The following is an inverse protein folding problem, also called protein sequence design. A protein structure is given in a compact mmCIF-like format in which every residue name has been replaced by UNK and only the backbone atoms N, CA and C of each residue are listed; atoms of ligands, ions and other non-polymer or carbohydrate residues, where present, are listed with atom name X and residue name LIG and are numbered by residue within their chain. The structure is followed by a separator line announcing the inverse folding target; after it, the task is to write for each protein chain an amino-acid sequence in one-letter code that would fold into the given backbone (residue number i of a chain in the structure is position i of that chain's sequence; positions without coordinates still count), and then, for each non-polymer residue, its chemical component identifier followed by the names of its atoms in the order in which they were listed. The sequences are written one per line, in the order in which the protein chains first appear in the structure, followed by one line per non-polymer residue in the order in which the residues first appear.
data_IF_929953914538
#
_entry.id   IF_929953914538
#
_cell.length_a   1.000
_cell.length_b   1.000
_cell.length_c   1.000
_cell.angle_alpha   90.00
_cell.angle_beta   90.00
_cell.angle_gamma   90.00
#
_symmetry.space_group_name_H-M   'P 1'
#
loop_
_entity.id
_entity.type
_entity.pdbx_description
1 polymer ?
#
# COMPACT_ATOMS: atom_id res chain seq x y z
N UNK A 1 2.31 0.96 4.47
CA UNK A 1 1.20 -0.12 5.52
C UNK A 1 0.69 0.07 7.02
N UNK A 2 -0.30 -0.52 7.65
CA UNK A 2 0.01 -0.73 9.12
C UNK A 2 -0.74 -1.69 9.60
N UNK A 3 -1.21 -2.02 10.92
CA UNK A 3 -1.80 -2.88 11.78
C UNK A 3 -1.44 -4.79 10.67
N UNK A 4 -2.66 -4.91 10.43
CA UNK A 4 -2.80 -6.38 9.69
C UNK A 4 -2.26 -6.63 8.53
N UNK A 5 -1.84 -5.09 7.84
CA UNK A 5 -1.13 -5.30 6.29
C UNK A 5 -0.41 -5.38 6.31
N UNK A 6 0.65 -5.21 7.50
CA UNK A 6 2.19 -5.48 7.58
C UNK A 6 2.61 -6.77 7.34
N UNK A 7 2.06 -8.34 8.06
CA UNK A 7 2.21 -9.41 7.79
C UNK A 7 1.83 -9.40 6.38
N UNK A 8 0.71 -9.13 5.84
CA UNK A 8 0.95 -9.37 4.14
C UNK A 8 1.90 -8.73 3.54
N UNK A 9 2.13 -7.71 3.61
CA UNK A 9 3.29 -6.69 3.24
C UNK A 9 4.08 -7.57 2.82
N UNK A 10 4.73 -7.96 4.08
CA UNK A 10 6.24 -9.11 4.07
C UNK A 10 5.74 -10.22 3.43
N UNK A 11 5.01 -11.10 3.43
CA UNK A 11 5.01 -12.02 2.95
C UNK A 11 4.59 -11.78 1.00
N UNK A 12 4.22 -10.55 0.69
CA UNK A 12 4.28 -10.12 -0.56
C UNK A 12 5.78 -9.77 -0.98
N UNK A 13 6.75 -8.94 -0.33
CA UNK A 13 7.51 -8.96 -0.52
C UNK A 13 8.53 -10.27 -0.65
N UNK A 14 8.84 -10.97 0.01
CA UNK A 14 9.49 -12.07 -0.13
C UNK A 14 9.26 -13.23 -1.33
N UNK A 15 7.45 -12.85 -1.39
CA UNK A 15 7.05 -13.70 -3.21
C UNK A 15 7.50 -12.83 -4.12
N UNK A 16 7.62 -11.39 -4.46
CA UNK A 16 8.36 -10.66 -5.14
C UNK A 16 9.85 -10.45 -5.52
N UNK A 17 10.54 -10.54 -4.48
CA UNK A 17 12.09 -11.14 -4.84
C UNK A 17 12.34 -12.27 -5.55
N UNK A 18 11.79 -13.49 -5.83
CA UNK A 18 11.40 -14.57 -6.35
C UNK A 18 11.40 -14.06 -8.04
N UNK A 19 10.50 -12.74 -8.31
CA UNK A 19 10.24 -12.06 -9.49
C UNK A 19 11.22 -10.88 -9.68
N UNK A 20 12.73 -10.62 -9.08
CA UNK A 20 13.55 -9.66 -9.13
C UNK A 20 13.13 -8.48 -8.55
N UNK A 21 11.86 -8.25 -7.92
CA UNK A 21 11.00 -6.88 -7.63
C UNK A 21 11.19 -6.93 -5.89
N UNK A 22 12.42 -6.13 -5.09
CA UNK A 22 12.73 -5.97 -4.17
C UNK A 22 12.20 -4.69 -3.64
N UNK A 23 10.76 -5.16 -2.55
CA UNK A 23 10.01 -3.84 -1.82
C UNK A 23 10.59 -3.61 -0.30
N UNK A 24 11.05 -2.26 -0.35
CA UNK A 24 10.85 -1.57 0.99
C UNK A 24 9.24 -1.58 1.42
N UNK A 25 9.67 -2.57 3.04
CA UNK A 25 8.28 -2.56 3.46
C UNK A 25 8.48 -0.68 4.72
N UNK A 26 7.42 -0.20 4.69
CA UNK A 26 7.33 0.96 5.68
C UNK A 26 5.89 0.65 6.59
N UNK A 27 5.98 -0.06 7.82
CA UNK A 27 5.02 0.19 8.97
C UNK A 27 5.03 1.55 9.67
N UNK A 28 3.95 2.29 8.96
CA UNK A 28 3.60 3.37 9.62
C UNK A 28 4.44 3.96 11.11
N UNK A 29 2.89 2.35 11.95
CA UNK A 29 3.36 2.18 13.58
C UNK A 29 2.35 3.48 14.27
N UNK A 30 2.47 4.99 13.36
CA UNK A 30 1.90 6.08 14.25
C UNK A 30 1.04 6.96 13.36
N UNK A 31 -0.22 6.70 12.85
CA UNK A 31 -1.35 7.42 12.19
C UNK A 31 -1.07 8.97 12.48
N UNK A 32 -0.96 9.35 13.12
CA UNK A 32 -1.38 11.02 13.78
C UNK A 32 -0.31 11.24 15.33
N UNK A 33 0.90 11.86 14.97
CA UNK A 33 1.09 11.96 14.22
C UNK A 33 1.99 11.85 12.79
N UNK A 34 2.17 11.06 11.42
CA UNK A 34 2.36 10.78 10.65
C UNK A 34 4.19 10.79 10.42
N UNK A 35 4.48 9.91 10.92
CA UNK A 35 6.18 9.73 9.92
C UNK A 35 6.26 10.77 8.48
N UNK A 36 6.32 11.25 8.22
CA UNK A 36 6.63 11.79 6.85
C UNK A 36 7.68 11.79 6.21
N UNK A 37 8.35 11.82 6.97
CA UNK A 37 9.71 11.92 6.86
C UNK A 37 10.30 10.36 6.20
N UNK A 38 10.33 9.63 6.96
CA UNK A 38 10.58 7.96 7.20
C UNK A 38 9.91 7.37 5.45
N UNK A 39 8.65 8.02 5.53
CA UNK A 39 7.55 7.47 4.13
C UNK A 39 8.89 8.41 2.69
N UNK A 40 8.85 9.83 2.90
CA UNK A 40 9.44 10.22 1.49
C UNK A 40 10.92 9.77 1.54
N UNK A 41 12.19 9.64 2.62
CA UNK A 41 13.09 9.31 2.53
C UNK A 41 13.09 8.11 1.25
N UNK A 42 11.84 7.22 1.57
CA UNK A 42 11.96 5.80 1.27
C UNK A 42 11.22 5.70 -0.11
N UNK A 43 10.21 6.71 -0.43
CA UNK A 43 9.98 7.18 -1.88
C UNK A 43 10.44 7.51 -2.48
N UNK A 44 11.18 8.33 -2.23
CA UNK A 44 12.74 9.12 -3.01
C UNK A 44 13.77 8.08 -3.22
N UNK A 45 14.25 6.98 -2.61
CA UNK A 45 15.11 5.67 -3.26
C UNK A 45 14.36 5.40 -4.01
N UNK A 46 13.27 4.95 -4.05
CA UNK A 46 12.33 3.66 -4.89
C UNK A 46 11.77 3.91 -6.06
N UNK A 47 11.17 5.35 -6.21
CA UNK A 47 10.63 6.43 -7.14
C UNK A 47 8.93 5.94 -7.42
N UNK A 48 8.66 4.84 -6.37
CA UNK A 48 7.02 4.25 -6.29
C UNK A 48 7.14 3.99 -5.20
N UNK A 49 5.15 3.94 -5.32
CA UNK A 49 4.41 3.45 -3.97
C UNK A 49 3.56 3.14 -4.25
N UNK A 50 3.07 1.82 -3.06
CA UNK A 50 2.11 1.04 -2.99
C UNK A 50 1.66 1.49 -1.44
N UNK A 51 0.20 1.43 -1.10
CA UNK A 51 -0.73 2.24 0.03
C UNK A 51 -1.24 0.71 0.40
N UNK A 52 -0.84 0.35 1.25
CA UNK A 52 -1.86 -0.71 1.86
C UNK A 52 -2.52 -0.75 2.97
N UNK A 53 -4.07 -0.88 2.78
CA UNK A 53 -4.88 -0.98 4.77
C UNK A 53 -6.00 -1.14 4.07
N UNK A 54 -6.59 -1.52 5.69
CA UNK A 54 -8.34 -2.80 5.27
C UNK A 54 -9.43 -1.74 5.77
N UNK A 55 -9.25 -0.18 5.58
CA UNK A 55 -10.29 0.64 5.64
C UNK A 55 -10.89 0.74 4.38
N UNK A 56 -11.89 1.45 4.23
CA UNK A 56 -12.46 1.64 3.32
C UNK A 56 -11.74 2.70 2.17
N UNK A 57 -12.15 2.74 0.70
CA UNK A 57 -11.01 3.38 0.36
C UNK A 57 -11.83 4.91 0.03
N UNK A 58 -12.39 5.40 0.52
CA UNK A 58 -12.79 7.32 0.78
C UNK A 58 -12.66 7.33 1.86
N UNK A 59 -11.76 8.40 2.05
CA UNK A 59 -11.60 8.69 3.02
C UNK A 59 -10.48 8.16 4.07
N UNK A 60 -9.85 7.07 3.42
CA UNK A 60 -8.21 6.40 4.64
C UNK A 60 -7.89 6.44 4.47
N UNK A 61 -6.66 6.12 5.66
CA UNK A 61 -5.73 6.72 5.79
C UNK A 61 -4.87 6.68 4.98
N UNK A 62 -4.91 5.85 3.78
CA UNK A 62 -3.99 5.70 2.74
C UNK A 62 -4.19 7.42 1.55
N UNK A 63 -5.66 7.39 1.47
CA UNK A 63 -5.87 8.90 0.74
C UNK A 63 -5.40 9.91 1.80
N UNK A 64 -4.46 10.50 2.98
CA UNK A 64 -3.82 11.05 3.02
C UNK A 64 -2.01 11.02 2.94
N UNK A 65 -2.30 9.64 2.79
CA UNK A 65 -0.69 9.44 2.93
C UNK A 65 -0.38 9.46 1.25
N UNK A 66 -1.09 9.23 0.69
CA UNK A 66 -1.04 9.55 -0.93
C UNK A 66 -0.91 10.89 -0.73
N UNK A 67 -2.19 11.68 -0.66
CA UNK A 67 -1.64 12.98 -0.78
C UNK A 67 -0.71 14.10 -0.63
N UNK A 68 0.13 13.48 0.97
CA UNK A 68 1.12 13.99 1.48
C UNK A 68 2.15 13.84 0.39
N UNK A 69 2.42 12.63 -0.08
CA UNK A 69 3.88 12.33 -1.11
C UNK A 69 3.74 13.02 -2.38
N UNK A 70 2.29 13.33 -2.77
CA UNK A 70 1.73 13.98 -3.93
C UNK A 70 2.47 14.93 -3.76
N UNK A 71 2.15 15.78 -2.80
CA UNK A 71 1.89 17.02 -2.53
C UNK A 71 3.38 17.51 -2.06
N UNK A 72 4.13 16.94 -1.84
CA UNK A 72 5.93 17.19 -1.19
C UNK A 72 6.68 16.59 -2.06
N UNK A 73 6.54 15.74 -2.43
CA UNK A 73 7.31 15.14 -3.39
C UNK A 73 7.29 14.32 -4.92
N UNK A 74 6.29 15.08 -5.38
CA UNK A 74 5.94 14.11 -6.79
C UNK A 74 6.80 14.19 -7.58
N UNK A 75 7.91 15.14 -7.81
CA UNK A 75 8.86 15.16 -8.72
C UNK A 75 9.71 13.66 -8.80
N UNK A 76 9.46 13.23 -7.44
CA UNK A 76 10.30 11.76 -7.16
C UNK A 76 9.82 10.48 -7.82
N UNK A 77 8.28 10.61 -8.46
CA UNK A 77 7.01 9.61 -8.53
C UNK A 77 7.62 9.34 -9.70
N UNK A 78 7.48 8.18 -10.50
CA UNK A 78 7.95 7.68 -11.26
C UNK A 78 6.31 6.48 -12.09
N UNK A 79 5.77 6.74 -11.30
CA UNK A 79 4.91 5.87 -11.53
C UNK A 79 3.48 6.59 -10.24
N UNK A 80 2.16 6.93 -10.62
CA UNK A 80 0.82 7.00 -9.71
C UNK A 80 0.78 5.81 -8.95
N UNK A 81 0.92 6.60 -7.62
CA UNK A 81 0.38 5.69 -6.28
C UNK A 81 -0.42 5.21 -6.55
N UNK A 82 -0.07 3.73 -6.13
CA UNK A 82 -1.38 2.82 -6.07
C UNK A 82 -1.83 2.45 -4.65
N UNK A 83 -3.05 2.67 -4.51
CA UNK A 83 -3.86 2.37 -2.93
C UNK A 83 -4.39 0.70 -3.34
N UNK A 84 -4.01 -0.18 -1.89
CA UNK A 84 -5.09 -1.37 -2.21
C UNK A 84 -6.22 -1.10 -0.84
N UNK A 85 -6.81 -1.29 -0.58
CA UNK A 85 -7.74 -0.83 0.32
C UNK A 85 -8.95 -2.00 0.45
N UNK A 86 -10.03 -2.07 1.44
CA UNK A 86 -11.23 -2.75 1.36
C UNK A 86 -11.66 -2.41 -0.01
N UNK A 87 -12.22 -2.96 -0.53
CA UNK A 87 -13.92 -3.02 -1.30
C UNK A 87 -14.80 -2.23 -0.91
N UNK A 88 -15.38 -1.00 -1.87
CA UNK A 88 -16.25 -0.01 -1.33
C UNK A 88 -17.52 -0.59 -0.76
N UNK A 89 -17.83 -1.50 0.29
CA UNK A 89 -19.23 -2.31 0.59
C UNK A 89 -18.91 -2.26 2.26
N UNK A 90 -19.92 -2.23 2.85
CA UNK A 90 -19.98 -2.69 4.21
C UNK A 90 -19.40 -4.10 4.02
N UNK A 91 -19.15 -4.83 5.57
CA UNK A 91 -18.58 -5.64 5.76
C UNK A 91 -19.05 -7.33 5.86
N UNK A 92 -19.35 -8.08 4.47
CA UNK A 92 -20.49 -9.47 4.44
C UNK A 92 -19.75 -10.53 5.40
N UNK A 93 -20.86 -10.60 5.87
CA UNK A 93 -20.71 -12.01 7.38
C UNK A 93 -20.12 -13.44 6.55
N UNK A 94 -20.38 -13.40 5.08
CA UNK A 94 -20.01 -14.91 4.73
C UNK A 94 -18.61 -14.68 4.32
N UNK A 95 -17.84 -15.98 4.77
CA UNK A 95 -16.29 -16.02 4.61
C UNK A 95 -15.42 -15.75 3.50
N UNK A 96 -16.24 -16.35 2.36
CA UNK A 96 -15.85 -16.10 0.94
C UNK A 96 -15.81 -14.89 1.03
N UNK A 97 -16.92 -13.85 1.09
CA UNK A 97 -17.10 -12.66 0.18
C UNK A 97 -16.51 -11.77 1.61
N UNK A 98 -16.06 -12.09 2.96
CA UNK A 98 -15.11 -11.69 3.54
C UNK A 98 -13.55 -11.48 2.62
N UNK A 99 -12.95 -12.45 2.88
CA UNK A 99 -11.68 -12.96 2.16
C UNK A 99 -11.96 -11.85 1.00
N UNK A 100 -13.07 -11.72 0.18
CA UNK A 100 -13.21 -11.10 -0.93
C UNK A 100 -12.85 -9.83 -1.15
N UNK A 101 -13.66 -8.96 -0.05
CA UNK A 101 -13.49 -7.65 -0.09
C UNK A 101 -12.37 -7.19 1.03
N UNK A 102 -12.15 -7.84 1.57
CA UNK A 102 -10.37 -7.38 2.58
C UNK A 102 -9.63 -7.29 1.39
N UNK A 103 -7.91 -6.44 1.50
CA UNK A 103 -6.51 -6.85 0.82
C UNK A 103 -6.13 -7.96 1.02
N UNK A 104 -5.68 -8.51 -0.29
CA UNK A 104 -5.13 -9.58 -0.26
C UNK A 104 -3.98 -10.00 -0.88
N UNK A 105 -3.30 -11.22 -0.67
CA UNK A 105 -1.76 -10.88 -1.80
C UNK A 105 -1.73 -10.71 -3.47
N UNK A 106 -2.83 -11.36 -3.65
CA UNK A 106 -3.25 -11.15 -5.11
C UNK A 106 -3.58 -10.06 -5.81
N UNK A 107 -4.04 -8.68 -4.68
CA UNK A 107 -4.80 -7.76 -5.33
C UNK A 107 -3.44 -6.79 -4.77
N UNK A 108 -2.59 -6.82 -3.77
CA UNK A 108 -0.97 -6.57 -3.42
C UNK A 108 0.12 -6.24 -4.69
N UNK A 109 0.36 -8.14 -4.77
CA UNK A 109 0.91 -8.28 -6.04
C UNK A 109 0.45 -7.27 -7.31
N UNK A 110 -0.87 -7.35 -7.68
CA UNK A 110 -1.17 -6.91 -8.74
C UNK A 110 -1.01 -5.84 -8.94
N UNK A 111 -1.32 -4.82 -7.37
CA UNK A 111 -0.81 -3.11 -7.92
C UNK A 111 0.77 -3.08 -7.68
N UNK A 112 1.33 -3.35 -7.50
CA UNK A 112 2.63 -3.29 -7.72
C UNK A 112 3.59 -3.45 -8.77
N UNK A 113 2.57 -4.64 -9.50
CA UNK A 113 3.39 -4.90 -10.79
C UNK A 113 2.67 -4.00 -11.62
N UNK A 114 1.59 -3.11 -11.56
CA UNK A 114 1.13 -2.45 -12.37
C UNK A 114 2.04 -1.28 -12.00
N UNK A 115 2.52 -1.03 -10.89
CA UNK A 115 3.59 0.11 -10.83
C UNK A 115 4.90 0.07 -11.16
N UNK A 116 5.34 -1.27 -11.22
CA UNK A 116 6.47 -1.37 -11.85
C UNK A 116 6.40 -1.41 -13.15
N UNK A 117 5.19 -1.67 -13.95
CA UNK A 117 5.31 -2.16 -15.11
C UNK A 117 5.98 -3.55 -15.89
N UNK A 118 5.67 -4.13 -15.29
CA UNK A 118 6.18 -5.83 -15.03
C UNK A 118 4.49 -7.09 -15.04
#
# INVERSE_FOLDING_TARGET
CYAQTVPLALKVAAQLEEEDISAEIVDLRSIKPLDEKAIFDSVTKTHRAVIVEQDHPFCGVGAEVCYRIQKNIFDALDAPIMRVSQEDVPMPYNERLEKAVLPNPDKLIAAVKQVCYA
#
